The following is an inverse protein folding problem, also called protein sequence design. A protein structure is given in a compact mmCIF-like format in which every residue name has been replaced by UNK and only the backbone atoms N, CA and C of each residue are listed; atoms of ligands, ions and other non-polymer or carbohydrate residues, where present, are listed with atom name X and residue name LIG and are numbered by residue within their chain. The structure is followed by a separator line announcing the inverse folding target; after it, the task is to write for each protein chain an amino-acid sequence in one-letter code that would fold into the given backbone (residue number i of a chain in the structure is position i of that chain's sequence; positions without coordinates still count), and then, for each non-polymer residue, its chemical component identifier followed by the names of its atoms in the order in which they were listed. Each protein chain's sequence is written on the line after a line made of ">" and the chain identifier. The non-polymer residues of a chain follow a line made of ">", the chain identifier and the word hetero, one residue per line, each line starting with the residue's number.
data_IF_315241262941
#
_entry.id   IF_315241262941
#
_cell.length_a   1.000
_cell.length_b   1.000
_cell.length_c   1.000
_cell.angle_alpha   90.00
_cell.angle_beta   90.00
_cell.angle_gamma   90.00
#
_symmetry.space_group_name_H-M   'P 1'
#
loop_
_entity.id
_entity.type
_entity.pdbx_description
1 polymer ?
#
# COMPACT_ATOMS: atom_id res chain seq x y z
N UNK A 1 -32.30 -20.99 -3.93
CA UNK A 1 -31.63 -20.23 -2.94
C UNK A 1 -30.08 -20.71 -3.18
N UNK A 2 -30.03 -21.92 -2.10
CA UNK A 2 -28.79 -22.72 -1.48
C UNK A 2 -27.98 -22.90 -2.63
N UNK A 3 -28.30 -23.78 -3.90
CA UNK A 3 -27.40 -23.71 -5.25
C UNK A 3 -26.40 -22.68 -5.89
N UNK A 4 -27.55 -21.74 -5.92
CA UNK A 4 -27.22 -20.13 -6.39
C UNK A 4 -25.97 -19.73 -5.56
N UNK A 5 -25.91 -19.75 -4.47
CA UNK A 5 -24.87 -19.77 -3.28
C UNK A 5 -23.64 -20.45 -3.36
N UNK A 6 -24.02 -21.78 -3.27
CA UNK A 6 -22.88 -22.38 -3.17
C UNK A 6 -22.35 -22.61 -4.85
N UNK A 7 -22.78 -22.09 -5.94
CA UNK A 7 -21.98 -21.47 -7.20
C UNK A 7 -21.18 -20.49 -6.67
N UNK A 8 -21.48 -19.65 -6.39
CA UNK A 8 -21.06 -18.02 -6.17
C UNK A 8 -19.83 -18.25 -5.65
N UNK A 9 -19.86 -19.34 -4.25
CA UNK A 9 -18.91 -19.82 -3.58
C UNK A 9 -17.52 -20.26 -3.73
N UNK A 10 -17.94 -21.20 -4.88
CA UNK A 10 -17.17 -22.09 -5.57
C UNK A 10 -16.16 -21.15 -6.34
N UNK A 11 -16.87 -20.07 -7.25
CA UNK A 11 -16.37 -19.47 -8.52
C UNK A 11 -15.48 -18.71 -7.63
N UNK A 12 -15.65 -17.88 -6.22
CA UNK A 12 -14.71 -16.86 -5.45
C UNK A 12 -13.29 -18.28 -5.00
N UNK A 13 -13.36 -19.81 -4.79
CA UNK A 13 -12.45 -20.18 -4.57
C UNK A 13 -11.58 -20.62 -5.77
N UNK A 14 -12.46 -20.68 -6.54
CA UNK A 14 -11.25 -21.33 -7.92
C UNK A 14 -10.76 -19.39 -8.35
N UNK A 15 -11.09 -18.45 -8.81
CA UNK A 15 -10.41 -17.10 -8.72
C UNK A 15 -9.28 -17.04 -8.00
N UNK A 16 -9.77 -17.29 -6.19
CA UNK A 16 -8.32 -17.12 -5.17
C UNK A 16 -7.24 -18.14 -5.61
N UNK A 17 -8.06 -19.41 -6.04
CA UNK A 17 -6.75 -20.24 -6.08
C UNK A 17 -6.25 -19.47 -7.51
N UNK A 18 -6.38 -18.86 -8.29
CA UNK A 18 -5.38 -18.51 -9.61
C UNK A 18 -5.14 -17.32 -9.41
N UNK A 19 -5.60 -16.35 -8.05
CA UNK A 19 -4.61 -15.42 -7.61
C UNK A 19 -3.59 -15.56 -6.89
N UNK A 20 -3.48 -16.84 -6.06
CA UNK A 20 -2.31 -17.02 -5.65
C UNK A 20 -1.56 -18.06 -6.18
N UNK A 21 -1.79 -18.40 -7.19
CA UNK A 21 -0.62 -18.87 -8.42
C UNK A 21 0.04 -17.91 -9.38
N UNK A 22 -1.05 -17.23 -9.60
CA UNK A 22 -0.22 -16.04 -10.06
C UNK A 22 1.00 -15.10 -9.09
N UNK A 23 0.13 -15.14 -8.24
CA UNK A 23 1.30 -14.52 -7.01
C UNK A 23 2.48 -15.35 -6.53
N UNK A 24 2.67 -16.84 -6.76
CA UNK A 24 3.02 -17.50 -6.36
C UNK A 24 4.26 -17.33 -7.50
N UNK A 25 3.87 -17.31 -8.26
CA UNK A 25 4.89 -17.74 -9.62
C UNK A 25 5.29 -16.64 -10.19
N UNK A 26 5.24 -14.97 -9.36
CA UNK A 26 6.05 -13.32 -10.05
C UNK A 26 6.77 -13.62 -8.86
N UNK A 27 8.39 -13.55 -8.77
CA UNK A 27 9.15 -12.87 -7.91
C UNK A 27 9.19 -11.61 -7.57
N UNK A 28 8.54 -10.60 -8.36
CA UNK A 28 8.42 -9.52 -7.98
C UNK A 28 6.76 -9.07 -6.95
N UNK A 29 5.96 -10.34 -7.57
CA UNK A 29 4.96 -10.23 -6.48
C UNK A 29 5.41 -10.72 -4.99
N UNK A 30 6.01 -11.76 -4.78
CA UNK A 30 6.68 -12.67 -3.27
C UNK A 30 7.58 -11.50 -3.06
N UNK A 31 7.85 -10.36 -3.42
CA UNK A 31 9.05 -9.66 -2.68
C UNK A 31 8.23 -8.79 -2.18
N UNK A 32 7.46 -8.44 -3.03
CA UNK A 32 5.85 -7.00 -2.34
C UNK A 32 5.46 -7.49 -0.93
N UNK A 33 4.87 -8.92 -1.24
CA UNK A 33 4.42 -9.25 -0.21
C UNK A 33 5.19 -9.68 1.12
N UNK A 34 5.96 -9.68 1.15
CA UNK A 34 7.08 -9.74 2.27
C UNK A 34 6.81 -8.03 3.35
N UNK A 35 6.13 -7.10 2.43
CA UNK A 35 5.58 -5.49 3.18
C UNK A 35 4.46 -5.75 4.08
N UNK A 36 4.62 -5.64 5.24
CA UNK A 36 3.89 -5.55 6.14
C UNK A 36 2.32 -5.15 5.77
N UNK A 37 1.29 -6.04 5.66
CA UNK A 37 0.06 -5.56 5.07
C UNK A 37 0.07 -5.70 3.91
N UNK A 38 0.83 -6.21 2.84
CA UNK A 38 0.37 -6.52 1.68
C UNK A 38 0.45 -8.03 1.28
N UNK A 39 -1.10 -8.19 0.60
CA UNK A 39 -1.46 -9.47 0.22
C UNK A 39 -1.26 -9.47 -0.87
N UNK A 40 -1.43 -10.68 -1.51
CA UNK A 40 -1.48 -11.09 -3.24
C UNK A 40 -2.18 -10.20 -4.23
N UNK A 41 -3.64 -10.18 -3.18
CA UNK A 41 -4.34 -8.95 -4.17
C UNK A 41 -3.68 -7.67 -4.69
N UNK A 42 -2.89 -7.16 -2.85
CA UNK A 42 -2.61 -5.70 -3.60
C UNK A 42 -1.15 -6.20 -3.87
N UNK A 43 -0.61 -6.82 -3.96
CA UNK A 43 0.68 -6.88 -4.59
C UNK A 43 0.31 -6.62 -6.22
N UNK A 44 -0.19 -8.00 -6.76
CA UNK A 44 -0.95 -7.94 -7.89
C UNK A 44 -1.46 -6.91 -8.81
N UNK A 45 -2.23 -6.38 -7.98
CA UNK A 45 -3.17 -4.90 -7.99
C UNK A 45 -2.12 -3.54 -8.68
N UNK A 46 -0.56 -3.67 -7.45
CA UNK A 46 -0.01 -2.37 -7.57
C UNK A 46 1.10 -3.26 -9.04
N UNK A 47 1.41 -4.33 -9.06
CA UNK A 47 2.74 -4.47 -10.05
C UNK A 47 1.85 -4.42 -11.40
N UNK A 48 0.39 -4.80 -11.34
CA UNK A 48 -0.21 -4.18 -12.74
C UNK A 48 -0.82 -2.87 -13.41
N UNK A 49 -0.96 -1.94 -12.03
CA UNK A 49 -0.88 -0.70 -12.44
C UNK A 49 -0.26 0.51 -12.70
N UNK A 50 0.45 -0.03 -12.38
CA UNK A 50 2.17 0.73 -12.08
C UNK A 50 2.89 0.48 -13.92
N UNK A 51 2.98 -1.00 -13.76
CA UNK A 51 3.63 -1.61 -14.99
C UNK A 51 5.15 -1.91 -15.35
N UNK A 52 5.59 -0.53 -15.13
CA UNK A 52 7.06 0.08 -15.51
C UNK A 52 7.67 0.91 -14.46
N UNK A 53 8.30 0.46 -13.27
CA UNK A 53 8.74 1.28 -12.48
C UNK A 53 9.44 2.47 -12.45
N UNK A 54 10.23 2.31 -14.24
CA UNK A 54 11.17 3.33 -14.82
C UNK A 54 10.45 4.55 -14.71
N UNK A 55 9.09 4.53 -15.12
CA UNK A 55 8.08 5.63 -15.82
C UNK A 55 8.26 6.70 -14.37
N UNK A 56 8.91 6.42 -13.05
CA UNK A 56 8.54 7.17 -12.04
C UNK A 56 9.99 8.10 -11.84
N UNK A 57 10.78 9.08 -12.39
CA UNK A 57 11.57 9.53 -11.90
C UNK A 57 11.97 9.66 -10.30
N UNK A 58 11.27 9.67 -9.39
CA UNK A 58 11.21 9.77 -8.19
C UNK A 58 10.05 8.95 -7.53
N UNK A 59 10.21 8.34 -6.83
CA UNK A 59 9.21 6.92 -5.72
C UNK A 59 8.26 7.87 -5.19
N UNK A 60 8.48 8.88 -4.96
CA UNK A 60 7.48 9.87 -4.09
C UNK A 60 6.31 9.92 -5.15
N UNK A 61 6.45 10.32 -6.41
CA UNK A 61 5.24 10.41 -7.11
C UNK A 61 4.34 9.28 -7.39
N UNK A 62 4.71 8.01 -7.03
CA UNK A 62 3.82 6.58 -7.11
C UNK A 62 2.44 6.83 -6.21
N UNK A 63 2.94 7.92 -5.08
CA UNK A 63 1.59 8.13 -4.07
C UNK A 63 0.73 9.44 -4.55
N UNK A 64 0.90 9.82 -5.68
CA UNK A 64 -0.06 10.94 -5.83
C UNK A 64 -0.57 10.21 -7.36
N UNK A 65 0.03 9.65 -8.03
CA UNK A 65 -0.05 8.51 -9.25
C UNK A 65 -1.23 7.65 -8.60
N UNK A 66 -1.33 7.14 -7.48
CA UNK A 66 -2.18 6.05 -6.68
C UNK A 66 -3.61 7.28 -6.18
N UNK A 67 -3.67 8.46 -6.47
CA UNK A 67 -4.35 9.35 -5.87
C UNK A 67 -4.62 9.73 -4.55
N UNK A 68 -3.48 8.86 -3.39
CA UNK A 68 -3.40 9.35 -2.54
C UNK A 68 -2.64 10.59 -1.26
N UNK A 69 -2.19 11.52 -2.35
CA UNK A 69 -1.90 12.64 -2.11
C UNK A 69 -3.12 13.58 -2.09
N UNK A 70 -3.10 14.71 -1.05
CA UNK A 70 -3.35 16.05 -1.20
C UNK A 70 -3.60 16.96 -2.05
N UNK A 71 -5.01 17.18 -2.66
CA UNK A 71 -5.32 18.31 -3.69
C UNK A 71 -4.75 19.63 -3.13
N UNK A 72 -3.51 20.47 -4.04
CA UNK A 72 -2.91 21.49 -3.32
C UNK A 72 -3.61 22.66 -4.20
N UNK A 73 -4.24 23.50 -3.79
CA UNK A 73 -4.53 24.66 -4.32
C UNK A 73 -4.08 26.23 -4.12
N UNK A 74 -3.49 26.27 -4.96
CA UNK A 74 -2.30 27.57 -4.89
C UNK A 74 -2.51 28.90 -6.25
N UNK A 75 -3.00 29.81 -5.73
CA UNK A 75 -3.57 30.71 -7.04
C UNK A 75 -2.87 31.76 -6.50
N UNK A 76 -1.52 31.81 -6.09
CA UNK A 76 -0.90 33.31 -5.98
C UNK A 76 -1.05 34.12 -4.52
N UNK A 77 -2.38 34.20 -4.55
CA UNK A 77 -2.37 35.14 -2.94
C UNK A 77 -2.81 34.30 -1.71
N UNK A 78 -3.70 32.69 -2.26
CA UNK A 78 -3.77 31.72 -1.46
C UNK A 78 -3.18 30.12 -2.00
N UNK A 79 -2.52 29.99 -0.75
CA UNK A 79 -2.02 28.61 -0.86
C UNK A 79 -2.82 27.45 0.27
N UNK A 80 -4.00 26.31 -0.21
CA UNK A 80 -4.43 25.85 0.89
C UNK A 80 -4.26 24.18 0.43
N UNK A 81 -4.50 23.48 1.30
CA UNK A 81 -4.16 21.50 1.25
C UNK A 81 -5.58 21.08 1.92
N UNK A 82 -6.34 20.72 0.23
CA UNK A 82 -7.49 20.01 0.36
C UNK A 82 -7.68 18.33 0.58
N UNK A 83 -9.18 17.79 0.51
CA UNK A 83 -8.76 15.95 0.80
C UNK A 83 -8.01 15.72 0.17
N UNK A 84 -7.28 14.33 -0.04
CA UNK A 84 -7.17 13.73 -1.08
C UNK A 84 -7.62 13.64 -2.97
N UNK A 85 -6.85 13.61 -3.30
CA UNK A 85 -7.02 14.12 -5.03
C UNK A 85 -7.82 13.16 -5.66
N UNK A 86 -7.56 11.84 -5.19
CA UNK A 86 -8.69 10.17 -5.63
C UNK A 86 -8.13 10.41 -6.90
N UNK A 87 -7.42 11.46 -8.06
CA UNK A 87 -7.35 11.28 -9.32
C UNK A 87 -5.69 10.00 -9.26
N UNK A 88 -6.18 9.38 -10.22
CA UNK A 88 -5.65 7.92 -9.76
C UNK A 88 -6.49 6.36 -9.97
N UNK A 89 -5.79 5.78 -9.76
CA UNK A 89 -6.49 4.50 -9.69
C UNK A 89 -7.49 4.00 -8.73
N UNK A 90 -8.72 3.83 -8.42
CA UNK A 90 -9.49 3.47 -7.91
C UNK A 90 -9.32 2.52 -6.57
N UNK A 91 -9.04 1.10 -7.21
CA UNK A 91 -8.39 -0.10 -6.82
C UNK A 91 -7.26 -0.39 -6.48
N UNK A 92 -6.62 0.23 -6.99
CA UNK A 92 -5.26 0.22 -5.88
C UNK A 92 -4.99 1.10 -4.90
N UNK A 93 -5.58 2.03 -4.68
CA UNK A 93 -6.00 3.11 -3.74
C UNK A 93 -6.60 2.32 -2.61
N UNK A 94 -7.74 1.63 -2.96
CA UNK A 94 -8.28 0.99 -2.04
C UNK A 94 -7.51 -0.04 -1.47
N UNK A 95 -6.76 -0.92 -2.43
CA UNK A 95 -5.98 -2.38 -1.79
C UNK A 95 -4.71 -1.49 -0.94
N UNK A 96 -4.33 -0.31 -0.96
CA UNK A 96 -3.35 -0.05 -0.78
C UNK A 96 -3.85 0.57 1.23
N UNK A 97 -5.10 0.93 0.75
CA UNK A 97 -5.69 1.80 1.85
C UNK A 97 -5.79 0.10 2.88
N UNK A 98 -6.63 -0.70 2.53
CA UNK A 98 -6.89 -1.74 3.43
C UNK A 98 -5.28 -2.68 3.75
N UNK A 99 -4.33 -3.03 2.85
CA UNK A 99 -2.86 -2.88 3.45
C UNK A 99 -2.27 -2.30 5.04
N UNK A 100 -2.44 -1.14 4.75
CA UNK A 100 -2.25 -0.51 5.69
C UNK A 100 -3.17 -0.24 6.87
N UNK A 101 -4.42 -0.77 6.54
CA UNK A 101 -5.25 -0.96 8.07
C UNK A 101 -5.15 -2.65 8.30
N UNK A 102 -4.41 -3.28 8.05
CA UNK A 102 -3.85 -4.43 8.43
C UNK A 102 -2.80 -4.74 9.16
N UNK A 103 -1.86 -3.64 8.35
CA UNK A 103 -0.47 -3.14 9.07
C UNK A 103 -0.48 -2.68 10.37
N UNK A 104 -1.52 -1.65 10.29
CA UNK A 104 -1.55 -0.78 11.89
C UNK A 104 -2.65 -1.75 12.89
N UNK A 105 -3.48 -2.90 12.55
CA UNK A 105 -4.61 -3.41 13.21
C UNK A 105 -3.79 -4.51 14.11
N UNK A 106 -3.35 -5.56 12.55
CA UNK A 106 -3.02 -6.79 12.56
C UNK A 106 -2.14 -7.12 12.73
N UNK A 107 -0.97 -6.26 11.93
CA UNK A 107 0.48 -7.40 11.42
C UNK A 107 1.09 -7.17 13.63
N UNK A 108 1.31 -8.30 14.04
CA UNK A 108 2.00 -7.87 15.18
C UNK A 108 3.55 -7.25 15.45
N UNK A 109 3.98 -7.79 14.48
CA UNK A 109 5.94 -7.49 14.26
C UNK A 109 5.34 -5.61 14.13
N UNK A 110 6.95 -5.56 14.85
CA UNK A 110 7.40 -4.18 14.92
C UNK A 110 7.70 -3.24 13.89
N UNK A 111 7.60 -2.61 13.27
CA UNK A 111 8.38 -1.87 12.12
C UNK A 111 8.27 -0.04 12.45
N UNK A 112 9.52 0.72 11.81
CA UNK A 112 9.32 2.07 12.17
C UNK A 112 8.16 2.77 10.98
N UNK A 113 7.69 1.88 9.89
CA UNK A 113 6.41 2.15 9.47
C UNK A 113 5.28 2.36 9.91
N UNK A 114 5.07 0.98 11.29
CA UNK A 114 4.78 0.99 11.75
C UNK A 114 4.13 1.64 13.06
N UNK A 115 5.14 2.33 13.59
CA UNK A 115 5.10 3.12 14.68
C UNK A 115 4.67 3.79 14.76
N UNK A 116 5.54 4.83 13.41
CA UNK A 116 5.08 6.26 12.73
C UNK A 116 4.02 6.47 12.59
N UNK A 117 3.09 5.29 11.64
CA UNK A 117 1.38 5.19 11.58
C UNK A 117 0.95 5.12 12.90
N UNK A 118 1.35 4.58 13.79
CA UNK A 118 0.67 4.36 15.21
C UNK A 118 0.37 5.77 16.03
N UNK A 119 1.93 6.48 15.91
CA UNK A 119 1.55 8.11 15.96
C UNK A 119 1.03 8.79 15.86
N UNK A 120 1.13 8.73 14.17
CA UNK A 120 0.23 9.44 13.23
C UNK A 120 -1.20 9.35 13.90
N UNK A 121 -1.81 8.00 14.08
CA UNK A 121 -3.19 7.97 14.05
C UNK A 121 -3.72 8.44 15.82
N UNK A 122 -2.66 8.34 16.56
CA UNK A 122 -2.96 9.54 18.22
C UNK A 122 -3.07 10.80 17.69
N UNK A 123 -2.37 11.39 16.99
CA UNK A 123 -2.44 12.80 16.39
C UNK A 123 -3.76 13.47 15.58
N UNK A 124 -4.09 12.23 14.86
CA UNK A 124 -4.96 13.21 13.33
C UNK A 124 -5.87 12.39 13.52
N UNK A 125 -5.98 10.71 13.66
CA UNK A 125 -7.07 9.92 13.63
C UNK A 125 -6.50 8.87 12.83
N UNK A 126 -7.23 7.41 12.92
CA UNK A 126 -7.18 6.16 12.23
C UNK A 126 -7.39 6.19 10.81
N UNK A 127 -8.06 7.00 10.75
CA UNK A 127 -8.42 7.13 9.02
C UNK A 127 -7.47 7.96 8.28
N UNK A 128 -7.14 9.04 8.61
CA UNK A 128 -6.03 10.17 8.20
C UNK A 128 -4.32 8.92 8.05
N UNK A 129 -4.22 8.79 8.93
CA UNK A 129 -3.06 7.62 9.79
C UNK A 129 -3.06 6.27 8.34
N UNK A 130 -3.98 5.83 8.16
CA UNK A 130 -4.21 4.71 6.77
C UNK A 130 -4.16 5.38 5.61
N UNK A 131 -4.66 6.13 5.24
CA UNK A 131 -4.00 7.35 4.00
C UNK A 131 -2.57 7.48 3.80
N UNK A 132 -2.23 7.92 5.13
CA UNK A 132 -0.52 8.30 4.88
C UNK A 132 0.30 7.06 4.94
N UNK A 133 -0.07 6.18 5.88
CA UNK A 133 0.48 5.00 5.65
C UNK A 133 0.12 4.22 4.05
N UNK A 134 -0.44 4.10 3.21
CA UNK A 134 -0.83 3.69 2.44
C UNK A 134 -0.10 4.30 1.46
N UNK A 135 -0.07 6.15 1.36
CA UNK A 135 0.82 6.66 0.38
C UNK A 135 2.38 6.29 0.59
N UNK A 136 3.19 6.15 1.79
CA UNK A 136 4.07 5.60 2.35
C UNK A 136 4.60 4.04 2.08
N UNK A 137 3.78 3.22 1.89
CA UNK A 137 3.78 1.63 2.02
C UNK A 137 3.45 1.94 -0.28
N UNK A 138 3.52 2.40 -0.83
CA UNK A 138 2.71 2.78 -1.93
C UNK A 138 4.72 3.41 -2.58
N UNK A 139 5.43 4.02 -1.69
CA UNK A 139 6.37 4.68 -2.25
C UNK A 139 7.45 3.67 -1.96
N UNK A 140 7.35 2.49 -0.90
CA UNK A 140 8.31 1.65 -0.36
C UNK A 140 8.12 0.50 -1.51
N UNK A 141 7.10 0.22 -1.85
CA UNK A 141 6.75 -0.97 -3.22
C UNK A 141 7.93 -0.72 -4.42
N UNK A 142 7.57 0.66 -4.92
CA UNK A 142 8.19 1.41 -5.52
C UNK A 142 9.65 1.05 -5.43
N UNK A 143 10.18 1.10 -4.16
CA UNK A 143 11.85 1.17 -4.03
C UNK A 143 12.31 0.10 -3.97
N UNK A 144 11.37 -1.01 -3.20
CA UNK A 144 11.26 -2.22 -3.73
C UNK A 144 11.82 -3.08 -4.95
N UNK A 145 10.77 -2.58 -5.65
CA UNK A 145 10.76 -3.16 -7.57
C UNK A 145 12.04 -2.30 -7.83
N UNK A 146 12.52 -1.67 -7.61
CA UNK A 146 13.52 -0.63 -8.36
C UNK A 146 15.00 -1.37 -8.00
N UNK A 147 15.34 -1.36 -6.78
CA UNK A 147 16.40 -1.51 -5.67
C UNK A 147 16.58 -3.70 -5.60
N UNK A 148 15.30 -4.53 -6.24
CA UNK A 148 15.28 -5.75 -6.13
C UNK A 148 14.92 -6.76 -4.42
N UNK A 149 14.70 -5.83 -3.99
CA UNK A 149 15.07 -6.04 -2.86
C UNK A 149 13.54 -6.28 -1.79
N UNK A 150 13.92 -6.86 -0.08
CA UNK A 150 12.69 -7.10 -0.42
C UNK A 150 12.09 -6.26 1.40
N UNK A 151 11.03 -6.28 2.08
CA UNK A 151 10.87 -5.33 3.01
C UNK A 151 11.97 -5.74 4.01
N UNK A 152 12.67 -4.44 4.62
CA UNK A 152 13.72 -3.93 5.66
C UNK A 152 12.64 -3.80 6.89
N UNK A 153 12.19 -4.83 7.73
CA UNK A 153 11.96 -5.15 9.14
C UNK A 153 12.89 -4.30 9.98
N UNK A 154 12.86 -2.81 10.37
CA UNK A 154 13.39 -2.19 11.46
C UNK A 154 13.42 -3.01 12.73
N UNK A 155 14.36 -2.83 13.32
CA UNK A 155 14.45 -3.51 15.18
C UNK A 155 14.18 -1.68 15.96
N UNK A 156 13.46 -2.13 17.06
CA UNK A 156 13.07 -1.19 18.06
C UNK A 156 14.52 0.09 18.21
N UNK A 157 15.60 -0.87 18.38
CA UNK A 157 17.04 -0.37 18.83
C UNK A 157 17.46 0.49 17.57
N UNK A 158 16.97 0.05 16.27
CA UNK A 158 17.98 0.64 15.24
C UNK A 158 17.32 1.96 15.33
N UNK A 159 16.16 2.38 15.45
CA UNK A 159 15.41 3.91 15.55
C UNK A 159 15.88 4.37 16.65
N UNK A 160 16.78 4.29 17.20
CA UNK A 160 16.96 5.41 18.30
C UNK A 160 18.31 5.67 18.40
N UNK A 161 19.04 5.34 17.33
CA UNK A 161 20.64 5.72 16.91
C UNK A 161 20.36 6.57 16.38
N UNK A 162 20.93 8.18 16.51
CA UNK A 162 20.79 9.11 15.64
C UNK A 162 21.90 9.20 14.25
N UNK A 163 21.78 9.57 13.38
CA UNK A 163 22.43 9.14 11.97
C UNK A 163 24.16 9.85 11.89
#
# INVERSE_FOLDING_TARGET
>A
MLKAREAVEQQIADLDRKVLRLARNNAQVRRFMTAPGVGPVTALCFLATIDDPARFKRSRSVGAYAGLTTRRYASGEIDWTGRISKCGDKMLRSYLYEAANVLLTRVAKWSALKAWGIRLAKRSGLRKAKVAVARKLAVILHRMWIDGTEFKWSSRDAADQPA
#
